data_IF_338577648124
#
_entry.id   IF_338577648124
#
_cell.length_a   1.000
_cell.length_b   1.000
_cell.length_c   1.000
_cell.angle_alpha   90.00
_cell.angle_beta   90.00
_cell.angle_gamma   90.00
#
_symmetry.space_group_name_H-M   'P 1'
#
loop_
_entity.id
_entity.type
_entity.pdbx_description
1 polymer ?
#
# COMPACT_ATOMS: atom_id res chain seq x y z
N UNK A 1 10.19 -11.80 -4.28
CA UNK A 1 11.07 -10.99 -5.29
C UNK A 1 11.29 -9.92 -4.56
N UNK A 2 13.05 -9.66 -4.39
CA UNK A 2 13.81 -8.83 -3.65
C UNK A 2 14.80 -7.74 -4.83
N UNK A 3 13.88 -6.49 -4.58
CA UNK A 3 14.78 -5.15 -5.58
C UNK A 3 15.68 -4.62 -4.99
N UNK A 4 16.85 -5.14 -4.43
CA UNK A 4 17.29 -4.09 -4.15
C UNK A 4 19.16 -3.85 -4.81
N UNK A 5 19.66 -3.08 -4.66
CA UNK A 5 20.52 -2.25 -5.39
C UNK A 5 21.56 -1.17 -4.16
N UNK A 6 22.90 -1.44 -4.65
CA UNK A 6 23.45 -0.95 -3.32
C UNK A 6 24.26 0.48 -3.52
N UNK A 7 23.77 0.43 -4.75
CA UNK A 7 24.43 1.96 -5.50
C UNK A 7 23.38 2.99 -5.07
N UNK A 8 23.52 4.09 -4.57
CA UNK A 8 22.82 5.11 -3.46
C UNK A 8 22.63 6.22 -5.13
N UNK A 9 21.12 5.92 -5.44
CA UNK A 9 20.49 6.83 -6.47
C UNK A 9 20.15 7.82 -6.30
N UNK A 10 19.88 8.81 -6.91
CA UNK A 10 19.46 10.37 -6.60
C UNK A 10 17.78 10.38 -6.68
N UNK A 11 16.99 9.25 -7.28
CA UNK A 11 15.41 8.89 -7.07
C UNK A 11 14.77 8.32 -6.21
N UNK A 12 14.06 8.48 -5.72
CA UNK A 12 13.51 7.62 -4.86
C UNK A 12 12.39 6.72 -4.52
N UNK A 13 11.40 6.21 -4.41
CA UNK A 13 9.99 5.55 -5.03
C UNK A 13 9.22 6.59 -4.77
N UNK A 14 8.35 6.71 -5.57
CA UNK A 14 6.94 7.13 -5.78
C UNK A 14 5.27 6.43 -6.18
N UNK A 15 4.77 6.95 -6.16
CA UNK A 15 3.25 6.51 -6.43
C UNK A 15 3.17 6.08 -7.71
N UNK A 16 3.95 6.64 -9.10
CA UNK A 16 3.80 6.24 -10.15
C UNK A 16 3.50 4.21 -10.35
N UNK A 17 4.75 4.03 -9.29
CA UNK A 17 4.91 2.32 -9.22
C UNK A 17 4.55 1.85 -7.60
N UNK A 18 3.19 1.16 -7.72
CA UNK A 18 3.00 0.42 -6.36
C UNK A 18 2.98 -1.13 -6.66
N UNK A 19 2.80 -1.45 -5.50
CA UNK A 19 2.67 -3.02 -5.16
C UNK A 19 0.87 -2.99 -4.74
N UNK A 20 0.29 -3.62 -5.48
CA UNK A 20 -0.99 -3.97 -5.60
C UNK A 20 -1.38 -5.88 -4.81
N UNK A 21 -1.79 -5.24 -3.69
CA UNK A 21 -2.48 -6.92 -3.06
C UNK A 21 -3.97 -6.78 -2.87
N UNK A 22 -4.22 -7.82 -3.17
CA UNK A 22 -6.02 -8.41 -3.02
C UNK A 22 -5.95 -9.16 -2.14
N UNK A 23 -6.66 -8.55 -0.90
CA UNK A 23 -7.16 -9.53 0.33
C UNK A 23 -8.11 -9.85 0.40
N UNK A 24 -8.38 -11.11 0.90
CA UNK A 24 -9.15 -12.21 0.94
C UNK A 24 -10.45 -11.89 2.37
N UNK A 25 -9.75 -11.13 3.31
CA UNK A 25 -10.84 -11.16 4.22
C UNK A 25 -10.62 -9.44 4.99
N UNK A 26 -12.10 -8.77 5.59
CA UNK A 26 -11.54 -7.73 5.93
C UNK A 26 -10.50 -8.00 7.37
N UNK A 27 -10.61 -8.45 7.94
CA UNK A 27 -9.08 -8.48 9.22
C UNK A 27 -8.14 -8.87 8.80
N UNK A 28 -7.67 -9.11 7.37
CA UNK A 28 -6.34 -9.31 6.97
C UNK A 28 -6.12 -8.13 6.10
N UNK A 29 -6.95 -6.93 5.75
CA UNK A 29 -6.74 -5.82 5.36
C UNK A 29 -6.59 -4.64 6.25
N UNK A 30 -7.49 -4.76 7.23
CA UNK A 30 -7.45 -4.13 7.89
C UNK A 30 -5.96 -3.87 8.98
N UNK A 31 -5.31 -5.69 9.40
CA UNK A 31 -4.27 -5.67 9.96
C UNK A 31 -2.98 -5.45 8.74
N UNK A 32 -2.79 -5.06 7.80
CA UNK A 32 -2.05 -5.42 6.69
C UNK A 32 -2.04 -3.41 6.69
N UNK A 33 -2.99 -2.91 6.40
CA UNK A 33 -3.56 -0.99 6.26
C UNK A 33 -2.77 -0.67 7.68
N UNK A 34 -3.04 -1.41 8.83
CA UNK A 34 -2.79 -0.58 10.23
C UNK A 34 -1.62 -1.00 10.40
N UNK A 35 -0.62 -1.99 9.57
CA UNK A 35 1.29 -1.78 9.97
C UNK A 35 1.63 -1.32 8.62
N UNK A 36 1.11 -1.03 7.46
CA UNK A 36 2.07 -0.20 6.79
C UNK A 36 1.52 1.15 7.14
N UNK A 37 0.53 1.67 7.52
CA UNK A 37 0.34 2.70 7.73
C UNK A 37 1.38 3.43 8.86
N UNK A 38 1.81 2.77 9.92
CA UNK A 38 2.59 2.88 10.70
C UNK A 38 4.12 3.30 10.58
N UNK A 39 4.44 4.97 10.80
CA UNK A 39 5.32 5.51 10.18
C UNK A 39 5.05 5.89 9.05
N UNK A 40 4.06 5.46 7.86
CA UNK A 40 3.73 5.93 6.48
C UNK A 40 2.95 6.92 6.40
N UNK A 41 2.44 7.34 5.29
CA UNK A 41 1.60 8.15 4.52
C UNK A 41 0.39 7.41 4.04
N UNK A 42 -0.80 7.54 4.65
CA UNK A 42 -2.10 7.65 3.58
C UNK A 42 -2.26 8.71 2.52
N UNK A 43 -2.75 7.80 1.02
CA UNK A 43 -2.62 8.88 -0.11
C UNK A 43 -4.63 8.50 0.19
N UNK A 44 -4.64 7.60 -0.06
CA UNK A 44 -6.25 7.50 -0.18
C UNK A 44 -6.50 6.58 1.16
N UNK A 45 -7.24 6.99 2.04
CA UNK A 45 -7.75 6.34 3.85
C UNK A 45 -8.63 5.15 2.98
N UNK A 46 -8.52 3.87 4.04
CA UNK A 46 -9.05 2.58 3.92
C UNK A 46 -10.26 3.17 3.82
N UNK A 47 -11.81 2.70 2.78
CA UNK A 47 -13.06 3.19 2.62
C UNK A 47 -13.40 2.52 1.42
N UNK A 48 -14.68 2.50 0.97
CA UNK A 48 -15.65 1.87 0.22
C UNK A 48 -15.83 3.27 -0.99
N UNK A 49 -14.42 3.09 -1.92
CA UNK A 49 -14.45 4.17 -3.05
C UNK A 49 -15.51 3.82 -4.67
N UNK A 50 -16.31 2.21 -4.12
CA UNK A 50 -17.41 2.27 -5.02
C UNK A 50 -17.32 1.20 -6.40
N UNK A 51 -15.94 1.10 -6.14
CA UNK A 51 -15.14 -0.03 -7.35
C UNK A 51 -14.75 -1.46 -6.66
N UNK A 52 -14.77 -1.50 -5.66
CA UNK A 52 -14.85 -2.91 -4.77
C UNK A 52 -15.37 -2.66 -3.24
N UNK A 53 -15.49 -3.72 -2.11
CA UNK A 53 -15.60 -3.85 -0.95
C UNK A 53 -15.36 -2.79 -0.11
N UNK A 54 -13.94 -2.46 0.21
CA UNK A 54 -12.82 -1.51 0.57
C UNK A 54 -11.52 -1.26 -0.21
N UNK A 55 -11.14 -0.14 -0.06
CA UNK A 55 -9.59 0.06 -1.13
C UNK A 55 -8.64 1.14 -0.10
N UNK A 56 -7.31 1.21 0.14
CA UNK A 56 -7.05 1.78 0.95
C UNK A 56 -5.49 1.98 -0.50
N UNK A 57 -4.70 3.43 -0.10
CA UNK A 57 -3.76 3.28 -0.83
C UNK A 57 -2.81 4.54 -0.03
N UNK A 58 -1.57 3.89 0.48
CA UNK A 58 -0.68 4.51 1.12
C UNK A 58 0.84 4.19 0.75
N UNK A 59 1.65 5.18 1.54
CA UNK A 59 3.47 5.10 1.07
C UNK A 59 3.52 4.43 3.06
N UNK A 60 4.82 3.46 2.82
CA UNK A 60 4.87 3.08 4.29
C UNK A 60 6.07 3.79 4.72
N UNK A 61 6.62 3.29 5.87
CA UNK A 61 7.60 4.24 6.24
C UNK A 61 9.10 4.00 5.37
N UNK A 62 9.04 3.17 4.88
CA UNK A 62 10.12 3.35 3.48
C UNK A 62 9.63 4.37 2.58
N UNK A 63 8.91 3.90 2.02
CA UNK A 63 8.19 5.26 0.95
C UNK A 63 7.82 4.37 0.10
N UNK A 64 7.60 3.01 -0.27
CA UNK A 64 7.10 2.04 -0.74
C UNK A 64 5.89 2.37 -1.09
N UNK A 65 4.87 2.08 -1.96
CA UNK A 65 3.89 2.47 -2.71
C UNK A 65 2.59 1.21 -2.68
N UNK A 66 1.58 1.06 -1.22
CA UNK A 66 1.01 0.08 -1.59
C UNK A 66 -0.64 -0.13 -1.70
N UNK A 67 -1.16 -0.52 -2.76
CA UNK A 67 -2.41 -1.09 -2.76
C UNK A 67 -3.29 -2.09 -2.56
N UNK A 68 -4.06 -1.48 -1.58
CA UNK A 68 -4.59 -3.23 -1.17
C UNK A 68 -6.05 -2.89 -0.87
N UNK A 69 -6.61 -4.17 -1.66
CA UNK A 69 -7.97 -4.04 -1.89
C UNK A 69 -9.04 -5.12 -1.85
N UNK A 70 -9.72 -5.25 -0.96
CA UNK A 70 -10.93 -6.25 -0.96
C UNK A 70 -12.09 -6.17 -1.95
N UNK A 71 -11.97 -6.95 -2.98
CA UNK A 71 -12.95 -7.47 -3.59
C UNK A 71 -14.02 -7.56 -2.87
N UNK A 72 -15.30 -7.12 -3.82
CA UNK A 72 -16.74 -7.13 -3.27
C UNK A 72 -17.24 -9.06 -3.44
#
# INVERSE_FOLDING_TARGET
MCFDSSVKHQFAFTPSFSIFLTCSTEEELDILYEKLSEGGKALMPLNDYGFSRKFGWLNDRFGVSWQLNLPR
#
